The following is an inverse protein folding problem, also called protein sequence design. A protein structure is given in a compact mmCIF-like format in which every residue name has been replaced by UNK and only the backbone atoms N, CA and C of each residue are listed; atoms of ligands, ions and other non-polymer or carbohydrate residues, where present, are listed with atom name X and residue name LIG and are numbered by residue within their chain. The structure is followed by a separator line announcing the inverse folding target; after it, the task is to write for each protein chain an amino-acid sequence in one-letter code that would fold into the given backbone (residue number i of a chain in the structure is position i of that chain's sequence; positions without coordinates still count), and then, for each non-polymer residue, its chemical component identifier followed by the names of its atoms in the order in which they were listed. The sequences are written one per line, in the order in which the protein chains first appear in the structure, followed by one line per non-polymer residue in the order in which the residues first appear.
data_IF_131453650927
#
_entry.id   IF_131453650927
#
_cell.length_a   1.000
_cell.length_b   1.000
_cell.length_c   1.000
_cell.angle_alpha   90.00
_cell.angle_beta   90.00
_cell.angle_gamma   90.00
#
_symmetry.space_group_name_H-M   'P 1'
#
loop_
_entity.id
_entity.type
_entity.pdbx_description
1 polymer ?
#
# COMPACT_ATOMS: atom_id res chain seq x y z
N UNK A 1 -1.12 8.63 1.91
CA UNK A 1 -0.49 9.58 3.11
C UNK A 1 0.83 9.48 3.03
N UNK A 2 1.31 7.89 3.27
CA UNK A 2 2.65 7.08 3.71
C UNK A 2 3.85 7.27 2.64
N UNK A 3 3.41 7.28 1.29
CA UNK A 3 4.42 7.18 -0.15
C UNK A 3 5.02 8.92 -0.18
N UNK A 4 3.91 9.98 0.17
CA UNK A 4 4.57 11.29 -0.49
C UNK A 4 5.79 12.01 0.05
N UNK A 5 5.51 11.79 1.62
CA UNK A 5 6.66 12.68 2.14
C UNK A 5 8.30 12.47 2.31
N UNK A 6 8.37 11.01 1.64
CA UNK A 6 9.60 11.08 1.73
C UNK A 6 10.60 11.47 -0.21
N UNK A 7 9.44 11.36 -0.90
CA UNK A 7 9.64 12.17 -2.11
C UNK A 7 9.63 13.70 -2.22
N UNK A 8 8.80 14.36 -1.22
CA UNK A 8 8.56 15.82 -1.30
C UNK A 8 9.92 15.94 -0.64
N UNK A 9 10.36 15.53 0.83
CA UNK A 9 11.25 15.89 1.24
C UNK A 9 12.87 15.79 0.41
N UNK A 10 13.49 14.99 -0.45
CA UNK A 10 14.15 15.04 -1.17
C UNK A 10 14.21 15.62 -2.55
N UNK A 11 13.03 15.91 -3.19
CA UNK A 11 12.36 17.14 -3.79
C UNK A 11 12.78 18.43 -3.83
N UNK A 12 12.41 18.94 -2.02
CA UNK A 12 12.33 19.92 -1.37
C UNK A 12 14.12 20.36 -1.61
N UNK A 13 15.00 19.34 -1.18
CA UNK A 13 16.27 19.73 -0.91
C UNK A 13 17.09 20.08 -2.02
N UNK A 14 16.14 19.35 -3.11
CA UNK A 14 16.87 19.90 -4.69
C UNK A 14 16.34 20.91 -5.07
N UNK A 15 15.09 21.49 -4.70
CA UNK A 15 14.45 22.27 -5.34
C UNK A 15 13.72 23.12 -4.13
N UNK A 16 14.13 24.11 -3.48
CA UNK A 16 14.02 24.43 -1.93
C UNK A 16 12.70 25.47 -2.43
N UNK A 17 12.74 26.49 -3.62
CA UNK A 17 11.99 27.53 -4.07
C UNK A 17 10.65 26.83 -4.57
N UNK A 18 10.42 25.44 -4.55
CA UNK A 18 9.26 25.12 -5.13
C UNK A 18 8.06 24.59 -4.30
N UNK A 19 7.43 25.24 -4.24
CA UNK A 19 5.90 25.19 -3.45
C UNK A 19 5.32 24.05 -3.73
N UNK A 20 5.31 22.77 -2.77
CA UNK A 20 4.14 21.46 -2.66
C UNK A 20 2.99 21.76 -1.83
N UNK A 21 2.02 21.59 -2.42
CA UNK A 21 0.67 21.08 -1.35
C UNK A 21 0.44 19.98 -1.44
N UNK A 22 0.04 19.24 -0.39
CA UNK A 22 -0.12 17.57 -0.14
C UNK A 22 -2.14 17.73 0.29
N UNK A 23 -2.96 17.23 -0.93
CA UNK A 23 -4.44 17.11 -0.64
C UNK A 23 -4.57 15.55 -0.39
N UNK A 24 -5.28 14.98 0.34
CA UNK A 24 -5.82 13.75 1.05
C UNK A 24 -6.90 13.50 0.61
N UNK A 25 -7.56 12.59 -0.04
CA UNK A 25 -8.83 12.42 -0.30
C UNK A 25 -9.08 10.80 -0.82
N UNK A 26 -10.30 10.57 -0.80
CA UNK A 26 -10.79 9.42 -1.89
C UNK A 26 -10.59 9.54 -3.50
N UNK A 27 -11.22 8.40 -3.78
CA UNK A 27 -10.12 8.38 -5.53
C UNK A 27 -11.42 9.52 -5.92
N UNK A 28 -12.95 9.53 -5.72
CA UNK A 28 -13.92 10.57 -6.09
C UNK A 28 -13.37 12.01 -5.86
N UNK A 29 -12.92 12.41 -4.92
CA UNK A 29 -12.09 13.66 -4.70
C UNK A 29 -10.98 13.88 -5.69
N UNK A 30 -9.90 12.90 -5.61
CA UNK A 30 -8.57 13.06 -6.16
C UNK A 30 -8.66 13.27 -7.71
N UNK A 31 -10.43 12.57 -8.23
CA UNK A 31 -10.50 12.76 -9.39
C UNK A 31 -10.72 13.98 -9.74
N UNK A 32 -11.87 14.51 -9.10
CA UNK A 32 -12.45 15.98 -9.26
C UNK A 32 -11.30 16.68 -9.45
N UNK A 33 -10.46 16.92 -8.13
CA UNK A 33 -9.88 18.06 -7.63
C UNK A 33 -8.41 17.95 -9.45
N UNK A 34 -8.17 16.78 -9.90
CA UNK A 34 -7.32 16.75 -11.15
C UNK A 34 -8.01 16.99 -12.35
N UNK A 35 -9.35 16.93 -12.63
CA UNK A 35 -9.94 17.03 -13.39
C UNK A 35 -10.52 18.83 -13.62
N UNK A 36 -9.92 19.21 -12.32
CA UNK A 36 -10.85 21.19 -12.06
C UNK A 36 -9.33 21.89 -12.02
N UNK A 37 -8.29 20.92 -12.29
CA UNK A 37 -6.62 21.42 -12.31
C UNK A 37 -6.20 21.92 -10.70
N UNK A 38 -6.68 21.67 -9.84
CA UNK A 38 -6.34 22.04 -8.09
C UNK A 38 -5.07 21.59 -7.67
N UNK A 39 -5.34 20.12 -8.35
CA UNK A 39 -3.75 19.47 -8.54
C UNK A 39 -2.98 19.43 -9.37
N UNK A 40 -1.77 19.13 -9.35
CA UNK A 40 -1.04 18.69 -10.50
C UNK A 40 -0.34 17.19 -10.77
N UNK A 41 -0.71 16.47 -10.09
CA UNK A 41 -1.08 14.64 -9.58
C UNK A 41 -1.60 14.46 -9.21
N UNK A 42 -2.35 13.17 -9.14
CA UNK A 42 -3.11 12.35 -8.48
C UNK A 42 -1.79 11.08 -8.30
N UNK A 43 -1.61 10.42 -7.14
CA UNK A 43 -0.87 9.27 -6.79
C UNK A 43 -2.18 7.90 -6.06
N UNK A 44 -2.62 7.29 -6.80
CA UNK A 44 -3.55 6.40 -6.58
C UNK A 44 -3.11 5.10 -7.29
N UNK A 45 -3.89 3.84 -7.05
CA UNK A 45 -3.74 2.91 -7.57
C UNK A 45 -4.93 1.90 -8.05
N UNK A 46 -6.29 3.58 -8.64
CA UNK A 46 -7.42 3.20 -9.41
C UNK A 46 -7.10 3.91 -10.41
N UNK A 47 -7.85 2.88 -11.57
CA UNK A 47 -7.95 3.12 -13.09
C UNK A 47 -8.36 4.25 -13.41
N UNK A 48 -8.01 5.34 -13.67
CA UNK A 48 -8.74 6.45 -14.11
C UNK A 48 -8.82 6.17 -15.75
N UNK A 49 -9.89 7.38 -16.42
CA UNK A 49 -9.92 6.69 -17.60
C UNK A 49 -8.67 7.54 -18.70
N UNK A 50 -8.06 6.68 -19.53
CA UNK A 50 -7.00 7.18 -20.29
C UNK A 50 -6.98 7.79 -21.45
N UNK A 51 -8.66 8.85 -21.70
CA UNK A 51 -8.86 9.69 -22.85
C UNK A 51 -8.78 10.98 -22.00
N UNK A 52 -8.86 10.95 -20.62
CA UNK A 52 -8.76 12.34 -19.68
C UNK A 52 -7.22 12.08 -19.26
N UNK A 53 -6.40 11.35 -18.89
CA UNK A 53 -5.61 11.42 -17.76
C UNK A 53 -4.29 10.47 -18.35
N UNK A 54 -3.37 10.77 -18.67
CA UNK A 54 -1.87 10.37 -18.41
C UNK A 54 -1.55 9.87 -17.20
N UNK A 55 -0.80 8.79 -16.76
CA UNK A 55 -0.11 8.12 -16.25
C UNK A 55 1.19 7.32 -16.22
N UNK A 56 1.92 7.67 -15.42
CA UNK A 56 2.96 7.18 -15.28
C UNK A 56 3.34 6.02 -13.64
N UNK A 57 4.10 5.08 -13.78
CA UNK A 57 3.58 3.73 -13.40
C UNK A 57 4.94 4.39 -11.74
N UNK A 58 4.57 4.25 -10.45
CA UNK A 58 5.46 4.68 -9.92
C UNK A 58 6.13 3.55 -8.70
N UNK A 59 5.21 2.23 -8.63
CA UNK A 59 5.82 1.35 -8.09
C UNK A 59 4.65 0.02 -8.08
N UNK A 60 4.98 -1.00 -7.98
CA UNK A 60 4.26 -2.33 -7.69
C UNK A 60 4.24 -2.34 -5.88
N UNK A 61 2.99 -2.36 -5.43
CA UNK A 61 3.03 -2.34 -3.59
C UNK A 61 2.03 -3.91 -3.89
N UNK A 62 2.60 -4.44 -2.82
CA UNK A 62 2.44 -5.75 -2.39
C UNK A 62 1.38 -5.80 -0.83
N UNK A 63 0.34 -6.62 -1.06
CA UNK A 63 -0.50 -6.69 0.10
C UNK A 63 -0.07 -8.10 0.85
N UNK A 64 0.04 -7.49 2.32
CA UNK A 64 0.34 -8.59 3.11
C UNK A 64 -0.77 -9.10 4.23
N UNK A 65 -0.63 -9.92 5.13
CA UNK A 65 -1.37 -10.26 6.15
C UNK A 65 -0.26 -10.06 7.39
N UNK A 66 -0.94 -9.08 8.13
CA UNK A 66 -0.12 -9.26 9.67
C UNK A 66 -0.67 -9.51 10.52
N UNK A 67 -0.05 -10.83 11.47
CA UNK A 67 -0.86 -11.44 12.32
C UNK A 67 -0.14 -11.42 13.28
N UNK A 68 -0.52 -10.79 15.03
CA UNK A 68 -0.11 -10.92 15.91
C UNK A 68 0.34 -12.57 16.50
N UNK A 69 1.22 -12.12 16.78
CA UNK A 69 2.45 -13.61 17.38
C UNK A 69 1.94 -14.24 18.01
N UNK A 70 1.22 -14.04 19.02
CA UNK A 70 0.22 -14.76 19.87
C UNK A 70 -0.79 -16.05 19.38
N UNK A 71 -1.39 -15.51 18.55
CA UNK A 71 -2.09 -16.52 17.32
C UNK A 71 -1.76 -17.75 17.39
N UNK A 72 -2.07 -19.08 17.71
CA UNK A 72 -1.81 -20.53 17.70
C UNK A 72 -1.87 -20.55 16.26
N UNK A 73 -2.64 -20.30 15.21
CA UNK A 73 -2.33 -19.96 13.54
C UNK A 73 -1.04 -20.04 13.09
N UNK A 74 -0.11 -18.92 13.65
CA UNK A 74 1.36 -19.22 13.66
C UNK A 74 2.11 -20.33 13.85
N UNK A 75 1.80 -21.33 14.90
CA UNK A 75 2.99 -22.22 15.37
C UNK A 75 3.03 -22.84 14.26
N UNK A 76 2.43 -23.44 12.55
CA UNK A 76 2.55 -24.56 12.36
C UNK A 76 2.95 -23.88 10.54
N UNK A 77 3.38 -22.39 10.47
CA UNK A 77 3.63 -21.53 9.47
C UNK A 77 5.26 -20.89 9.61
N UNK A 78 6.04 -21.83 10.13
CA UNK A 78 7.31 -20.87 10.51
C UNK A 78 7.81 -20.83 9.04
N UNK A 79 7.40 -21.56 8.24
CA UNK A 79 8.11 -21.14 6.57
C UNK A 79 7.64 -20.56 6.12
N UNK A 80 6.81 -19.41 6.35
CA UNK A 80 6.23 -18.69 5.64
C UNK A 80 6.34 -17.51 6.20
N UNK A 81 6.86 -17.58 7.57
CA UNK A 81 6.48 -15.87 8.10
C UNK A 81 7.81 -14.81 7.44
N UNK A 82 7.34 -14.07 7.93
CA UNK A 82 8.32 -12.68 7.62
C UNK A 82 8.65 -12.07 8.16
N UNK A 83 9.61 -11.45 8.57
CA UNK A 83 9.81 -10.21 9.89
C UNK A 83 9.85 -8.81 9.15
N UNK A 84 9.48 -7.75 10.10
CA UNK A 84 9.32 -6.73 10.06
C UNK A 84 10.74 -6.14 8.95
N UNK A 85 11.96 -6.57 9.33
CA UNK A 85 13.19 -6.67 8.03
C UNK A 85 13.30 -7.25 7.31
N UNK A 86 12.49 -8.04 6.89
CA UNK A 86 12.57 -9.09 5.86
C UNK A 86 11.26 -7.84 4.78
N UNK A 87 10.84 -7.91 5.07
CA UNK A 87 10.03 -6.36 3.92
C UNK A 87 10.45 -5.70 3.91
N UNK A 88 11.48 -4.73 4.89
CA UNK A 88 12.58 -3.78 4.33
C UNK A 88 13.35 -4.27 3.87
N UNK A 89 14.10 -5.26 3.72
CA UNK A 89 15.30 -5.59 3.03
C UNK A 89 14.50 -6.47 1.27
N UNK A 90 12.88 -6.12 1.00
CA UNK A 90 12.39 -6.95 0.05
C UNK A 90 12.75 -8.47 -0.03
N UNK A 91 13.21 -9.13 0.65
CA UNK A 91 13.49 -10.66 0.70
C UNK A 91 12.33 -11.25 0.42
N UNK A 92 10.90 -10.82 0.18
CA UNK A 92 9.93 -11.35 -0.15
C UNK A 92 9.46 -11.26 -1.69
N UNK A 93 10.29 -10.97 -2.50
CA UNK A 93 10.88 -10.77 -3.93
C UNK A 93 11.55 -11.80 -4.06
N UNK A 94 12.50 -12.68 -3.75
CA UNK A 94 12.97 -13.42 -3.85
C UNK A 94 12.00 -14.81 -4.33
N UNK A 95 12.63 -15.39 -4.94
CA UNK A 95 11.78 -16.47 -5.29
C UNK A 95 11.69 -17.77 -4.08
N UNK A 96 12.48 -17.68 -2.95
CA UNK A 96 12.49 -18.36 -1.74
C UNK A 96 11.34 -18.45 -0.79
N UNK A 97 10.77 -16.87 -1.15
CA UNK A 97 9.83 -16.82 0.03
C UNK A 97 8.08 -17.26 -0.33
N UNK A 98 7.58 -18.43 -0.20
CA UNK A 98 6.30 -18.72 -0.18
C UNK A 98 5.31 -18.07 -0.08
N UNK A 99 4.21 -17.83 -0.30
CA UNK A 99 3.04 -17.36 0.07
C UNK A 99 2.27 -18.66 0.73
N UNK A 100 1.69 -17.56 1.60
CA UNK A 100 1.05 -18.43 2.80
C UNK A 100 -0.49 -19.25 2.64
N UNK A 101 -1.35 -20.39 2.58
CA UNK A 101 -2.54 -20.62 1.90
C UNK A 101 -3.06 -20.03 3.50
N UNK A 102 -4.24 -18.67 2.84
CA UNK A 102 -5.33 -17.74 3.61
C UNK A 102 -6.14 -18.34 4.73
N UNK A 103 -6.81 -19.95 4.03
CA UNK A 103 -7.14 -20.33 4.77
C UNK A 103 -7.18 -20.77 6.40
N UNK A 104 -5.74 -20.77 6.38
CA UNK A 104 -5.39 -21.38 8.04
C UNK A 104 -5.72 -19.67 8.69
N UNK A 105 -5.85 -18.77 8.52
CA UNK A 105 -6.26 -17.48 9.39
C UNK A 105 -7.78 -17.15 9.42
N UNK A 106 -8.96 -18.02 8.78
CA UNK A 106 -10.31 -18.12 8.44
C UNK A 106 -10.75 -17.65 9.71
N UNK A 107 -10.51 -18.55 11.26
CA UNK A 107 -10.98 -18.63 12.47
C UNK A 107 -10.59 -16.85 13.49
N UNK A 108 -9.47 -16.99 13.01
CA UNK A 108 -8.81 -15.34 13.33
C UNK A 108 -10.19 -14.33 13.53
N UNK A 109 -10.25 -13.20 14.55
CA UNK A 109 -10.67 -11.77 14.41
C UNK A 109 -10.30 -10.94 13.11
N UNK A 110 -10.39 -10.06 12.35
CA UNK A 110 -9.73 -9.12 11.31
C UNK A 110 -10.08 -7.47 12.03
N UNK A 111 -9.23 -6.80 11.32
CA UNK A 111 -9.30 -5.50 12.07
C UNK A 111 -9.08 -4.82 10.27
N UNK A 112 -9.93 -4.54 9.65
CA UNK A 112 -9.76 -3.93 8.15
C UNK A 112 -10.34 -2.49 7.82
N UNK A 113 -10.18 -2.41 6.37
CA UNK A 113 -10.55 -0.98 6.41
C UNK A 113 -11.96 -1.09 5.65
N UNK A 114 -12.70 0.07 5.74
CA UNK A 114 -14.28 0.75 5.85
C UNK A 114 -14.59 0.24 3.99
N UNK A 115 -15.42 -0.21 4.08
CA UNK A 115 -16.19 -0.51 2.59
C UNK A 115 -16.07 0.27 1.29
N UNK A 116 -15.73 -0.38 0.17
CA UNK A 116 -15.02 1.08 -0.68
C UNK A 116 -13.62 1.26 -1.25
N UNK A 117 -12.82 0.72 0.39
CA UNK A 117 -11.35 0.95 0.20
C UNK A 117 -10.88 -0.11 -0.84
N UNK A 118 -9.85 0.18 -1.60
CA UNK A 118 -9.27 -0.79 -2.60
C UNK A 118 -8.72 -1.96 -1.69
N UNK A 119 -7.84 -1.84 -0.63
CA UNK A 119 -7.27 -3.04 0.17
C UNK A 119 -8.28 -3.79 0.78
N UNK A 120 -9.56 -2.92 0.94
CA UNK A 120 -10.49 -3.56 1.76
C UNK A 120 -11.61 -4.76 0.68
N UNK A 121 -11.46 -4.24 -0.60
CA UNK A 121 -11.84 -5.04 -1.54
C UNK A 121 -10.79 -5.81 -2.42
N UNK A 122 -9.52 -5.58 -2.10
CA UNK A 122 -8.75 -6.83 -2.29
C UNK A 122 -8.45 -8.05 -1.51
N UNK A 123 -8.64 -7.54 0.20
CA UNK A 123 -8.96 -8.39 1.49
C UNK A 123 -9.85 -9.08 0.80
N UNK A 124 -11.09 -9.05 0.86
CA UNK A 124 -12.30 -9.59 1.05
C UNK A 124 -12.23 -11.06 -0.30
N UNK A 125 -11.73 -10.35 -1.45
CA UNK A 125 -11.30 -10.97 -2.59
C UNK A 125 -10.02 -12.15 -2.16
N UNK A 126 -9.63 -11.76 -1.47
CA UNK A 126 -8.84 -13.12 -0.70
C UNK A 126 -9.29 -14.03 -0.18
N UNK A 127 -9.65 -13.60 0.79
CA UNK A 127 -10.42 -14.20 1.96
C UNK A 127 -11.26 -15.29 1.12
N UNK A 128 -12.05 -14.62 0.00
CA UNK A 128 -13.26 -15.79 -0.55
C UNK A 128 -12.45 -16.71 -1.55
N UNK A 129 -11.30 -16.12 -2.54
CA UNK A 129 -10.66 -17.04 -3.24
C UNK A 129 -10.28 -18.34 -2.17
N UNK A 130 -10.06 -18.08 -0.62
CA UNK A 130 -9.38 -19.02 -0.09
C UNK A 130 -10.43 -19.44 0.67
N UNK A 131 -11.54 -19.34 0.59
CA UNK A 131 -13.11 -20.14 1.11
C UNK A 131 -13.55 -19.76 2.13
N UNK A 132 -13.32 -18.58 2.60
CA UNK A 132 -13.79 -18.16 3.93
C UNK A 132 -14.09 -16.41 3.79
N UNK A 133 -15.12 -16.08 4.86
CA UNK A 133 -15.23 -14.57 5.25
C UNK A 133 -14.75 -13.88 5.95
N UNK A 134 -13.65 -12.84 6.90
CA UNK A 134 -13.42 -12.55 7.64
C UNK A 134 -14.29 -12.18 8.55
N UNK A 135 -14.30 -12.60 10.01
CA UNK A 135 -14.14 -12.17 11.18
C UNK A 135 -14.42 -11.00 10.99
N UNK A 136 -14.58 -9.15 10.84
CA UNK A 136 -14.71 -8.35 11.36
C UNK A 136 -14.61 -7.84 12.32
N UNK A 137 -13.52 -7.71 13.42
CA UNK A 137 -14.24 -6.99 14.89
C UNK A 137 -14.17 -5.42 15.01
N UNK A 138 -13.36 -4.78 14.17
CA UNK A 138 -13.16 -3.42 13.68
C UNK A 138 -12.83 -3.23 12.50
N UNK A 139 -14.02 -1.90 11.94
CA UNK A 139 -13.12 -0.98 10.63
C UNK A 139 -12.88 0.43 10.55
N UNK A 140 -11.69 0.68 10.39
CA UNK A 140 -11.21 2.02 10.07
C UNK A 140 -10.59 2.27 8.58
N UNK A 141 -10.58 3.80 8.72
CA UNK A 141 -10.36 4.31 7.09
C UNK A 141 -8.91 4.27 6.57
N UNK A 142 -8.09 4.35 7.57
CA UNK A 142 -6.86 4.25 7.80
C UNK A 142 -5.82 3.47 7.45
N UNK A 143 -5.29 2.58 6.38
CA UNK A 143 -4.26 1.55 6.82
C UNK A 143 -3.40 1.77 8.11
N UNK A 144 -3.18 2.34 8.56
CA UNK A 144 -1.63 3.22 9.39
C UNK A 144 -2.73 3.04 10.39
N UNK A 145 -3.75 2.99 10.61
CA UNK A 145 -4.61 3.35 11.87
C UNK A 145 -4.93 1.84 12.06
N UNK A 146 -5.35 0.95 11.10
CA UNK A 146 -5.55 -0.17 10.90
C UNK A 146 -4.60 -1.08 11.77
N UNK A 147 -3.36 -0.81 10.92
CA UNK A 147 -2.28 -1.90 11.73
C UNK A 147 -1.68 -1.04 13.16
N UNK A 148 -1.76 0.35 13.58
CA UNK A 148 -1.55 0.43 14.60
C UNK A 148 -2.86 -0.33 15.91
N UNK A 149 -4.10 -0.34 15.35
CA UNK A 149 -5.14 -1.03 16.54
C UNK A 149 -4.40 -2.80 16.49
N UNK A 150 -4.03 -3.14 14.83
CA UNK A 150 -3.78 -4.71 14.94
C UNK A 150 -2.58 -4.76 16.07
N UNK A 151 -0.56 -3.76 16.06
CA UNK A 151 -0.49 -3.73 17.22
C UNK A 151 -0.93 -4.16 18.55
N UNK A 152 -1.93 -3.67 18.79
CA UNK A 152 -2.66 -3.77 20.17
C UNK A 152 -2.75 -5.61 20.29
N UNK A 153 -2.60 -6.22 19.83
CA UNK A 153 -2.76 -7.63 19.24
C UNK A 153 -4.28 -8.38 19.48
N UNK A 154 -5.26 -7.43 19.02
CA UNK A 154 -6.69 -7.70 18.91
C UNK A 154 -7.13 -8.50 17.72
N UNK A 155 -6.43 -8.29 16.54
CA UNK A 155 -6.69 -9.01 15.38
C UNK A 155 -5.68 -8.97 14.36
N UNK A 156 -5.53 -9.38 13.16
CA UNK A 156 -4.76 -9.68 12.00
C UNK A 156 -5.20 -8.31 10.77
N UNK A 157 -4.90 -8.11 10.37
CA UNK A 157 -4.57 -7.16 9.30
C UNK A 157 -4.15 -6.88 7.70
N UNK A 158 -4.81 -6.47 7.03
CA UNK A 158 -3.83 -6.59 5.85
C UNK A 158 -3.16 -5.99 5.68
N UNK A 159 -2.14 -4.85 5.21
CA UNK A 159 -1.21 -4.30 5.34
C UNK A 159 -0.43 -4.23 4.13
N UNK A 160 -0.26 -2.84 3.21
CA UNK A 160 0.88 -2.76 2.14
C UNK A 160 2.48 -3.03 2.70
N UNK A 161 3.17 -3.42 1.85
CA UNK A 161 4.81 -3.29 2.53
C UNK A 161 5.17 -2.18 2.09
N UNK A 162 4.99 -1.36 1.41
CA UNK A 162 5.07 0.23 1.25
C UNK A 162 4.83 1.14 2.77
N UNK A 163 3.34 0.60 3.30
CA UNK A 163 3.40 1.22 4.65
C UNK A 163 4.05 0.49 5.74
N UNK A 164 4.16 -1.20 5.82
CA UNK A 164 5.49 -1.46 6.87
C UNK A 164 6.78 -1.05 6.63
N UNK A 165 6.94 -0.83 5.55
CA UNK A 165 8.22 -0.13 5.15
C UNK A 165 8.87 1.39 5.83
N UNK A 166 7.52 2.14 6.04
CA UNK A 166 7.36 3.37 6.90
C UNK A 166 7.32 3.41 8.32
N UNK A 167 6.42 2.46 8.35
CA UNK A 167 6.33 2.32 9.98
C UNK A 167 7.06 1.69 10.99
N UNK A 168 6.96 2.43 12.68
CA UNK A 168 8.31 1.06 13.15
C UNK A 168 7.88 0.12 13.21
N UNK A 169 9.22 -0.96 13.58
CA UNK A 169 9.02 -2.47 13.54
C UNK A 169 8.09 -2.74 14.91
N UNK A 170 7.02 -3.28 14.86
CA UNK A 170 6.20 -3.99 15.91
C UNK A 170 6.49 -5.19 16.17
N UNK A 171 7.50 -5.97 17.29
CA UNK A 171 7.79 -7.26 17.94
C UNK A 171 6.93 -7.88 17.61
N UNK A 172 5.26 -7.98 17.70
CA UNK A 172 4.34 -8.48 18.36
C UNK A 172 3.87 -8.85 16.64
N UNK A 173 4.38 -8.70 15.74
CA UNK A 173 3.13 -9.12 14.40
C UNK A 173 4.61 -10.25 13.40
N UNK A 174 3.99 -11.00 12.85
CA UNK A 174 4.55 -11.68 11.99
C UNK A 174 3.68 -11.41 10.50
N UNK A 175 4.61 -11.46 9.16
CA UNK A 175 4.00 -10.89 8.12
C UNK A 175 4.15 -12.24 7.04
N UNK A 176 2.88 -12.38 6.42
CA UNK A 176 2.93 -13.36 5.53
C UNK A 176 2.43 -12.73 4.26
N UNK A 177 3.16 -13.50 3.18
CA UNK A 177 3.04 -12.82 1.93
C UNK A 177 1.72 -14.09 1.28
N UNK A 178 0.47 -13.04 0.49
CA UNK A 178 -0.17 -13.70 -0.38
C UNK A 178 -0.25 -13.87 -1.36
N UNK A 179 -1.13 -15.03 -2.10
CA UNK A 179 -1.41 -15.27 -3.61
C UNK A 179 -2.17 -14.23 -4.68
N UNK A 180 -1.96 -14.64 -5.63
CA UNK A 180 -3.58 -14.03 -6.83
C UNK A 180 -2.72 -12.64 -6.81
N UNK A 181 -3.77 -12.85 -7.77
CA UNK A 181 -3.59 -10.32 -8.89
C UNK A 181 -4.25 -9.91 -7.52
N UNK A 182 -4.98 -10.61 -6.38
CA UNK A 182 -5.58 -9.24 -5.48
C UNK A 182 -4.53 -9.19 -4.21
N UNK A 183 -3.28 -9.77 -4.32
CA UNK A 183 -2.07 -9.29 -3.30
C UNK A 183 -1.00 -8.72 -3.79
N UNK A 184 -1.62 -8.01 -5.02
CA UNK A 184 -0.47 -7.23 -6.18
C UNK A 184 -1.57 -5.63 -6.55
N UNK A 185 -0.84 -4.82 -6.36
CA UNK A 185 -1.62 -3.27 -7.24
C UNK A 185 -0.15 -2.36 -7.75
N UNK A 186 -0.52 -2.13 -8.85
CA UNK A 186 0.06 -0.57 -9.46
C UNK A 186 -0.42 0.43 -8.88
N UNK A 187 0.97 0.89 -8.45
CA UNK A 187 0.57 2.42 -8.48
C UNK A 187 1.33 3.63 -8.90
N UNK A 188 0.28 4.55 -9.52
CA UNK A 188 1.07 5.54 -10.66
C UNK A 188 0.37 7.05 -10.20
N UNK A 189 1.57 8.00 -11.10
CA UNK A 189 1.41 9.39 -10.83
C UNK A 189 0.23 9.07 -11.57
N UNK A 190 -0.70 9.91 -11.88
CA UNK A 190 -1.99 10.94 -12.75
C UNK A 190 -1.53 11.86 -13.06
N UNK A 191 -2.03 12.40 -14.36
CA UNK A 191 -2.17 13.60 -14.73
C UNK A 191 -2.85 14.45 -15.66
N UNK A 192 -3.35 15.40 -16.11
CA UNK A 192 -4.48 16.05 -17.26
C UNK A 192 -4.03 15.64 -18.14
N UNK A 193 -4.38 14.75 -19.40
CA UNK A 193 -3.78 14.97 -20.57
C UNK A 193 -4.17 15.90 -21.18
N UNK A 194 -3.06 16.91 -22.11
CA UNK A 194 -2.43 17.72 -22.85
C UNK A 194 -2.59 18.99 -21.97
N UNK A 195 -2.02 18.34 -20.53
CA UNK A 195 -1.51 20.02 -19.75
C UNK A 195 -0.32 19.89 -19.41
N UNK A 196 0.09 21.25 -20.03
CA UNK A 196 1.42 21.69 -20.29
C UNK A 196 2.76 21.24 -18.97
N UNK A 197 2.87 20.70 -19.08
CA UNK A 197 4.42 20.07 -17.54
C UNK A 197 5.05 21.60 -17.20
N UNK A 198 5.21 21.95 -16.60
CA UNK A 198 6.19 22.58 -15.60
C UNK A 198 7.63 22.25 -15.23
N UNK A 199 8.61 22.43 -15.68
CA UNK A 199 10.08 22.37 -15.13
C UNK A 199 9.79 21.43 -14.14
N UNK A 200 9.08 21.71 -13.07
CA UNK A 200 9.25 21.34 -10.92
C UNK A 200 8.38 19.97 -11.28
N UNK A 201 7.23 19.76 -12.80
CA UNK A 201 6.79 18.85 -12.85
C UNK A 201 7.44 17.35 -13.37
N UNK A 202 7.97 17.82 -14.31
CA UNK A 202 8.95 17.20 -14.78
C UNK A 202 10.56 16.45 -14.18
N UNK A 203 10.47 17.66 -13.41
CA UNK A 203 11.46 16.94 -12.29
C UNK A 203 10.82 15.92 -11.25
N UNK A 204 9.78 16.38 -10.38
CA UNK A 204 9.52 15.54 -9.72
C UNK A 204 9.29 14.30 -9.91
N UNK A 205 8.54 14.31 -11.53
CA UNK A 205 8.53 12.82 -11.58
C UNK A 205 9.97 11.83 -11.91
N UNK A 206 10.93 12.27 -12.68
CA UNK A 206 11.92 12.34 -13.11
C UNK A 206 12.45 11.52 -11.78
N UNK A 207 12.65 12.31 -10.53
CA UNK A 207 13.01 11.69 -9.46
C UNK A 207 12.54 10.52 -8.80
N UNK A 208 11.40 10.63 -9.46
CA UNK A 208 10.63 9.10 -8.43
C UNK A 208 10.28 8.46 -9.24
N UNK A 209 10.83 8.21 -10.60
CA UNK A 209 11.33 7.06 -11.05
C UNK A 209 12.84 6.67 -10.50
N UNK A 210 13.51 7.68 -10.20
CA UNK A 210 14.79 6.95 -10.10
C UNK A 210 14.91 6.28 -8.63
N UNK A 211 13.69 6.48 -7.23
CA UNK A 211 13.69 5.57 -6.24
C UNK A 211 13.12 4.41 -6.39
N UNK A 212 12.82 4.23 -7.59
CA UNK A 212 12.44 3.13 -7.74
C UNK A 212 12.57 1.88 -8.50
N UNK A 213 14.33 2.37 -8.75
CA UNK A 213 14.77 1.54 -9.62
C UNK A 213 15.45 0.49 -8.38
N UNK A 214 15.71 -1.21 -9.17
CA UNK A 214 16.20 -1.97 -7.79
C UNK A 214 18.17 -1.49 -7.58
N UNK A 215 18.40 -1.32 -6.38
CA UNK A 215 20.10 -1.17 -5.96
C UNK A 215 20.50 -2.02 -6.76
N UNK A 216 21.30 -1.52 -7.66
CA UNK A 216 22.19 -2.39 -8.84
C UNK A 216 23.41 -3.68 -7.78
#
# INVERSE_FOLDING_TARGET
GYVLPPIVTDFKKKFPDVDIQITEGNTTLLESLLSNNSVDFVIDNYHYDSTLYSRELYCMENIFLAVPRHFRENEKLESYQLSHESIQNKDYLKGTCPAVPLEHFSKLPFITLAPGNDTRIRADRLCREAGFHPHIILELDQQSTAYMAASTQLGATFISDMLVRQLPAFEHFVYYKLAGDSAHRQVYFYYKNHKYKTRAMEEFLSMTHLQNLPSA
#
